data_IF_549628561261
#
_entry.id   IF_549628561261
#
_cell.length_a   1.000
_cell.length_b   1.000
_cell.length_c   1.000
_cell.angle_alpha   90.00
_cell.angle_beta   90.00
_cell.angle_gamma   90.00
#
_symmetry.space_group_name_H-M   'P 1'
#
loop_
_entity.id
_entity.type
_entity.pdbx_description
1 polymer ?
#
# COMPACT_ATOMS: atom_id res chain seq x y z
N UNK A 1 -17.86 -3.70 -9.92
CA UNK A 1 -17.79 -4.81 -9.54
C UNK A 1 -18.12 -5.32 -11.01
N UNK A 2 -19.36 -4.49 -12.07
CA UNK A 2 -18.92 -5.58 -13.38
C UNK A 2 -18.12 -5.77 -14.34
N UNK A 3 -17.15 -5.04 -14.41
CA UNK A 3 -15.55 -5.24 -14.84
C UNK A 3 -14.86 -6.60 -14.59
N UNK A 4 -14.80 -6.93 -13.17
CA UNK A 4 -14.65 -8.26 -12.47
C UNK A 4 -15.85 -9.12 -13.07
N UNK A 5 -16.90 -9.25 -12.67
CA UNK A 5 -18.06 -10.29 -13.09
C UNK A 5 -17.66 -10.56 -15.23
N UNK A 6 -17.41 -9.61 -16.11
CA UNK A 6 -17.26 -9.43 -17.24
C UNK A 6 -15.68 -10.77 -17.54
N UNK A 7 -14.71 -10.20 -16.57
CA UNK A 7 -13.97 -10.89 -16.85
C UNK A 7 -13.10 -11.93 -16.47
N UNK A 8 -13.95 -12.59 -15.37
CA UNK A 8 -14.40 -13.57 -14.81
C UNK A 8 -14.70 -14.92 -15.74
N UNK A 9 -16.38 -14.37 -16.40
CA UNK A 9 -16.60 -14.85 -17.95
C UNK A 9 -16.08 -14.85 -18.97
N UNK A 10 -15.02 -14.62 -19.01
CA UNK A 10 -14.26 -13.89 -20.35
C UNK A 10 -14.83 -13.60 -21.44
N UNK A 11 -15.88 -12.87 -20.91
CA UNK A 11 -16.84 -11.69 -21.78
C UNK A 11 -15.50 -10.37 -22.36
N UNK A 12 -14.27 -10.69 -21.61
CA UNK A 12 -13.56 -9.59 -21.84
C UNK A 12 -12.41 -9.68 -22.50
N UNK A 13 -11.85 -9.48 -23.95
CA UNK A 13 -10.78 -9.55 -24.61
C UNK A 13 -11.30 -9.93 -26.65
N UNK A 14 -10.34 -10.45 -27.11
CA UNK A 14 -9.86 -10.95 -28.56
C UNK A 14 -11.42 -11.65 -28.11
N UNK A 15 -12.38 -11.94 -29.08
CA UNK A 15 -13.10 -13.69 -29.59
C UNK A 15 -12.34 -14.75 -29.32
N UNK A 16 -11.17 -14.83 -29.77
CA UNK A 16 -9.91 -16.12 -29.61
C UNK A 16 -9.03 -16.49 -28.46
N UNK A 17 -9.21 -15.11 -27.86
CA UNK A 17 -8.01 -15.51 -26.86
C UNK A 17 -9.00 -15.26 -24.78
N UNK A 18 -10.46 -14.78 -25.30
CA UNK A 18 -11.18 -15.40 -24.01
C UNK A 18 -11.14 -16.56 -23.16
N UNK A 19 -11.08 -16.21 -21.92
CA UNK A 19 -10.75 -17.49 -21.09
C UNK A 19 -11.69 -17.14 -19.62
N UNK A 20 -12.16 -18.11 -19.39
CA UNK A 20 -12.63 -18.31 -17.83
C UNK A 20 -11.36 -18.16 -17.22
N UNK A 21 -11.50 -17.02 -16.10
CA UNK A 21 -10.54 -15.97 -15.18
C UNK A 21 -11.17 -16.66 -13.73
N UNK A 22 -10.55 -17.50 -13.13
CA UNK A 22 -10.62 -17.61 -11.49
C UNK A 22 -11.52 -16.31 -10.76
N UNK A 23 -12.45 -16.19 -10.28
CA UNK A 23 -12.79 -14.52 -9.49
C UNK A 23 -11.51 -13.93 -8.93
N UNK A 24 -10.86 -14.12 -8.20
CA UNK A 24 -9.40 -13.47 -7.37
C UNK A 24 -8.50 -12.92 -8.13
N UNK A 25 -8.45 -13.72 -9.81
CA UNK A 25 -7.27 -13.80 -10.65
C UNK A 25 -8.03 -12.31 -11.28
N UNK A 26 -9.70 -12.31 -11.39
CA UNK A 26 -9.92 -11.22 -12.25
C UNK A 26 -10.18 -9.38 -11.47
N UNK A 27 -10.40 -10.16 -9.77
CA UNK A 27 -9.97 -9.13 -8.87
C UNK A 27 -9.09 -8.62 -9.17
N UNK A 28 -7.89 -8.97 -8.96
CA UNK A 28 -6.23 -8.55 -8.92
C UNK A 28 -6.12 -8.00 -10.58
N UNK A 29 -6.42 -8.04 -11.08
CA UNK A 29 -6.12 -8.06 -12.19
C UNK A 29 -6.97 -6.17 -12.71
N UNK A 30 -7.96 -6.04 -12.61
CA UNK A 30 -8.54 -4.52 -12.45
C UNK A 30 -8.31 -4.12 -11.49
N UNK A 31 -7.74 -4.66 -10.00
CA UNK A 31 -6.94 -3.71 -9.29
C UNK A 31 -5.79 -3.40 -9.91
N UNK A 32 -4.65 -4.06 -10.72
CA UNK A 32 -3.85 -3.67 -11.39
C UNK A 32 -3.68 -2.50 -12.12
N UNK A 33 -5.09 -2.77 -12.67
CA UNK A 33 -5.43 -1.95 -14.47
C UNK A 33 -5.65 -0.61 -13.76
N UNK A 34 -6.13 -0.26 -12.98
CA UNK A 34 -6.87 0.75 -12.19
C UNK A 34 -5.65 1.43 -11.08
N UNK A 35 -5.05 1.22 -10.52
CA UNK A 35 -3.92 1.23 -9.67
C UNK A 35 -2.76 1.74 -10.93
N UNK A 36 -2.49 1.34 -12.11
CA UNK A 36 -1.42 1.69 -12.92
C UNK A 36 -2.03 2.91 -13.48
N UNK A 37 -3.58 2.77 -14.25
CA UNK A 37 -4.00 4.67 -14.16
C UNK A 37 -3.55 5.69 -12.95
N UNK A 38 -3.98 5.14 -12.42
CA UNK A 38 -4.29 6.40 -10.73
C UNK A 38 -3.16 6.53 -10.36
N UNK A 39 -2.07 5.44 -10.56
CA UNK A 39 -0.81 5.92 -10.03
C UNK A 39 0.43 6.99 -10.91
N UNK A 40 0.03 6.99 -12.37
CA UNK A 40 0.59 7.69 -13.57
C UNK A 40 -0.38 9.34 -12.99
N UNK A 41 -1.47 9.63 -13.12
CA UNK A 41 -2.42 10.47 -12.22
C UNK A 41 -1.84 10.77 -11.56
N UNK A 42 -1.65 10.32 -10.15
CA UNK A 42 -1.42 10.68 -8.43
C UNK A 42 0.17 11.41 -8.90
N UNK A 43 1.59 10.69 -9.70
CA UNK A 43 2.52 11.01 -9.62
C UNK A 43 2.73 12.60 -10.17
N UNK A 44 1.50 13.26 -10.92
CA UNK A 44 1.68 14.50 -11.25
C UNK A 44 1.20 15.54 -10.08
N UNK A 45 0.17 15.43 -9.09
CA UNK A 45 0.37 16.03 -7.80
C UNK A 45 1.27 16.52 -7.12
N UNK A 46 1.26 17.50 -6.17
CA UNK A 46 2.13 17.98 -5.22
C UNK A 46 2.42 17.32 -4.11
N UNK A 47 3.30 17.30 -3.41
CA UNK A 47 3.48 16.38 -2.21
C UNK A 47 2.35 16.74 -1.33
N UNK A 48 2.35 15.45 -0.45
CA UNK A 48 1.62 15.89 0.89
C UNK A 48 2.60 16.81 1.63
N UNK A 49 2.18 17.85 2.85
CA UNK A 49 2.62 18.69 3.71
C UNK A 49 3.13 18.08 4.64
N UNK A 50 2.80 16.61 5.51
CA UNK A 50 2.84 16.04 6.96
C UNK A 50 3.07 14.64 6.58
N UNK A 51 3.41 13.94 7.40
CA UNK A 51 3.63 12.71 7.51
C UNK A 51 1.77 12.13 8.31
N UNK A 52 1.16 11.08 7.82
CA UNK A 52 -0.11 10.61 7.98
C UNK A 52 0.06 9.23 8.44
N UNK A 53 -0.96 8.60 9.13
CA UNK A 53 -0.84 7.65 9.91
C UNK A 53 -2.44 7.10 10.02
N UNK A 54 -2.70 6.24 9.22
CA UNK A 54 -4.38 5.74 9.28
C UNK A 54 -4.40 4.27 9.85
N UNK A 55 -5.73 3.71 10.46
CA UNK A 55 -5.57 2.20 11.00
C UNK A 55 -7.02 1.91 10.89
N UNK A 56 -7.21 0.78 10.70
CA UNK A 56 -8.34 -0.11 10.82
C UNK A 56 -8.03 -1.45 10.74
N UNK A 57 -9.01 -1.99 12.13
CA UNK A 57 -9.05 -3.33 12.22
C UNK A 57 -10.45 -3.83 12.16
N UNK A 58 -10.56 -4.95 11.14
CA UNK A 58 -12.01 -5.56 11.16
C UNK A 58 -11.65 -6.95 11.00
N UNK A 59 -12.58 -7.92 10.89
CA UNK A 59 -12.83 -9.35 10.71
C UNK A 59 -11.09 -9.93 11.18
N UNK A 60 -10.37 -9.35 12.34
CA UNK A 60 -8.81 -10.46 12.10
C UNK A 60 -8.27 -9.82 11.70
N UNK A 61 -8.06 -8.57 10.57
CA UNK A 61 -7.32 -8.12 10.06
C UNK A 61 -7.17 -6.78 10.21
N UNK A 62 -5.58 -6.42 10.49
CA UNK A 62 -5.69 -4.42 10.85
C UNK A 62 -5.16 -4.22 9.20
N UNK A 63 -5.04 -3.18 8.89
CA UNK A 63 -4.54 -2.31 7.53
C UNK A 63 -3.85 -0.84 8.32
N UNK A 64 -2.56 -0.64 8.24
CA UNK A 64 -2.01 0.40 9.16
C UNK A 64 -1.64 1.08 8.07
N UNK A 65 -2.25 2.70 7.89
CA UNK A 65 -1.23 3.29 6.13
C UNK A 65 -0.46 4.23 6.59
N UNK A 66 1.05 4.62 6.56
CA UNK A 66 1.66 5.45 6.52
C UNK A 66 1.79 6.43 5.55
N UNK A 67 1.71 7.53 5.12
CA UNK A 67 1.94 8.14 4.41
C UNK A 67 2.66 9.07 4.72
N UNK A 68 3.71 9.27 3.69
CA UNK A 68 5.02 10.26 4.00
C UNK A 68 5.34 11.14 2.72
N UNK A 69 5.84 12.45 3.10
CA UNK A 69 6.13 13.51 1.61
C UNK A 69 7.00 12.88 1.20
N UNK A 70 6.64 12.94 -0.64
CA UNK A 70 7.75 12.35 -1.12
C UNK A 70 7.08 11.71 -2.56
N UNK A 71 8.10 11.80 -3.38
CA UNK A 71 7.39 11.04 -4.62
C UNK A 71 6.83 9.50 -4.29
N UNK A 72 5.64 9.66 -5.52
CA UNK A 72 4.96 8.31 -4.93
C UNK A 72 6.40 6.80 -5.23
N UNK A 73 6.41 6.05 -3.91
CA UNK A 73 6.52 5.03 -3.78
C UNK A 73 5.56 4.09 -3.07
N UNK A 74 5.71 2.69 -3.51
CA UNK A 74 4.47 2.17 -2.70
C UNK A 74 5.18 0.97 -1.73
N UNK A 75 4.80 0.64 -1.07
CA UNK A 75 5.55 -0.80 -0.18
C UNK A 75 4.60 -1.60 0.49
N UNK A 76 4.30 -2.77 0.68
CA UNK A 76 3.07 -3.78 1.66
C UNK A 76 4.16 -4.22 2.61
N UNK A 77 4.42 -4.49 3.56
CA UNK A 77 4.36 -5.63 4.55
C UNK A 77 3.32 -6.16 5.04
N UNK A 78 2.97 -7.85 4.74
CA UNK A 78 1.79 -8.22 5.09
C UNK A 78 2.21 -9.52 6.19
N UNK A 79 1.70 -8.94 7.26
CA UNK A 79 1.93 -9.80 7.99
C UNK A 79 0.79 -11.06 8.98
N UNK A 80 1.27 -12.13 8.77
CA UNK A 80 0.69 -13.56 9.36
C UNK A 80 1.18 -14.17 10.54
N UNK A 81 0.01 -13.59 11.79
CA UNK A 81 -0.01 -13.68 13.22
C UNK A 81 -0.57 -14.89 13.63
N UNK A 82 0.02 -16.01 13.68
CA UNK A 82 -0.47 -17.76 13.81
C UNK A 82 0.54 -18.34 15.33
N UNK A 83 -0.46 -17.85 16.64
CA UNK A 83 0.23 -18.08 17.63
C UNK A 83 1.73 -17.51 18.61
N UNK A 84 2.72 -18.47 18.17
CA UNK A 84 4.37 -17.36 18.09
C UNK A 84 5.28 -17.57 17.52
N UNK A 85 4.29 -18.03 15.56
CA UNK A 85 5.05 -17.41 14.76
C UNK A 85 4.53 -16.82 13.84
N UNK A 86 5.23 -15.19 13.72
CA UNK A 86 5.05 -14.11 12.49
C UNK A 86 5.55 -14.61 11.31
N UNK A 87 4.60 -15.14 10.31
CA UNK A 87 5.22 -14.82 8.67
C UNK A 87 5.24 -13.45 7.82
N UNK A 88 6.16 -12.69 7.35
CA UNK A 88 6.10 -11.73 6.53
C UNK A 88 6.70 -12.13 4.97
N UNK A 89 5.35 -11.05 4.73
CA UNK A 89 5.48 -11.10 3.07
C UNK A 89 6.02 -9.85 2.76
N UNK A 90 6.94 -9.15 2.09
CA UNK A 90 7.09 -7.21 1.42
C UNK A 90 7.01 -7.44 0.26
N UNK A 91 6.35 -6.46 -0.18
CA UNK A 91 7.15 -5.75 -2.02
C UNK A 91 6.32 -4.19 -2.23
N UNK A 92 7.63 -3.87 -3.06
CA UNK A 92 7.71 -2.43 -3.10
C UNK A 92 8.44 -2.13 -4.43
N UNK A 93 7.33 -0.69 -4.86
CA UNK A 93 7.60 -0.37 -5.61
C UNK A 93 8.81 0.77 -5.52
N UNK A 94 9.59 1.91 -6.05
CA UNK A 94 10.79 2.74 -6.13
C UNK A 94 10.46 3.45 -7.14
N UNK A 95 10.55 4.46 -7.35
CA UNK A 95 11.02 5.62 -8.37
C UNK A 95 12.65 4.82 -9.09
N UNK A 96 12.07 4.10 -10.98
CA UNK A 96 13.26 3.81 -11.10
C UNK A 96 13.23 1.80 -11.58
N UNK A 97 12.33 1.71 -10.73
CA UNK A 97 12.24 -0.04 -10.53
C UNK A 97 11.88 -0.23 -11.78
N UNK A 98 11.50 -1.64 -12.53
CA UNK A 98 10.83 -1.91 -13.80
C UNK A 98 9.57 -2.36 -13.32
N UNK A 99 8.94 -2.13 -13.80
CA UNK A 99 7.58 -2.70 -13.33
C UNK A 99 7.42 -4.00 -13.57
N UNK A 100 6.99 -4.83 -12.27
CA UNK A 100 6.89 -6.30 -12.08
C UNK A 100 5.90 -6.83 -11.49
N UNK A 101 5.45 -7.80 -11.69
CA UNK A 101 4.15 -8.56 -11.01
C UNK A 101 4.67 -8.85 -9.10
N UNK A 102 4.24 -8.37 -8.50
CA UNK A 102 4.40 -8.23 -6.85
C UNK A 102 4.34 -9.68 -6.50
N UNK A 103 5.66 -10.80 -6.65
CA UNK A 103 5.15 -12.36 -6.84
C UNK A 103 5.59 -12.62 -5.47
N UNK A 104 5.99 -11.68 -4.38
CA UNK A 104 6.22 -11.78 -3.00
C UNK A 104 4.95 -11.64 -2.25
N UNK A 105 4.14 -10.93 -2.51
CA UNK A 105 3.00 -10.66 -1.95
C UNK A 105 0.88 -11.12 -2.50
N UNK A 106 1.63 -10.88 -3.97
CA UNK A 106 0.38 -11.10 -5.01
C UNK A 106 -0.80 -10.27 -5.40
N UNK A 107 -1.65 -10.77 -4.58
CA UNK A 107 -3.07 -10.02 -4.63
C UNK A 107 -3.24 -9.18 -3.75
N UNK A 108 -2.79 -9.38 -2.79
CA UNK A 108 -2.73 -8.75 -1.52
C UNK A 108 -2.58 -6.56 -1.86
N UNK A 109 -1.49 -6.86 -2.45
CA UNK A 109 -0.21 -5.74 -2.77
C UNK A 109 -1.01 -5.19 -3.89
N UNK A 110 -2.07 -5.29 -5.00
CA UNK A 110 -3.05 -4.57 -5.86
C UNK A 110 -4.26 -3.96 -4.68
N UNK A 111 -4.62 -5.16 -4.38
CA UNK A 111 -5.75 -4.52 -2.81
C UNK A 111 -6.01 -3.49 -2.10
N UNK A 112 -4.33 -3.60 -1.81
CA UNK A 112 -3.84 -2.62 -0.55
C UNK A 112 -3.56 -1.31 -1.56
N UNK A 113 -2.60 -1.13 -2.28
CA UNK A 113 -2.24 -0.15 -2.77
C UNK A 113 -3.56 0.74 -4.02
N UNK A 114 -4.50 -0.03 -4.60
CA UNK A 114 -5.58 0.85 -4.62
C UNK A 114 -6.56 1.80 -4.10
N UNK A 115 -6.89 2.03 -2.57
CA UNK A 115 -7.69 2.60 -1.94
C UNK A 115 -6.73 3.80 -1.99
N UNK A 116 -5.31 3.52 -1.66
CA UNK A 116 -4.10 4.60 -1.14
C UNK A 116 -4.35 5.25 -1.85
N UNK A 117 -4.06 4.66 -3.36
CA UNK A 117 -4.00 5.47 -4.99
C UNK A 117 -5.61 6.83 -4.83
N UNK A 118 -6.55 5.98 -4.83
CA UNK A 118 -7.61 6.40 -4.44
C UNK A 118 -8.00 7.74 -3.59
N UNK A 119 -7.18 7.53 -2.28
CA UNK A 119 -7.00 9.12 -1.80
C UNK A 119 -6.24 9.74 -2.25
N UNK A 120 -4.82 9.50 -2.56
CA UNK A 120 -4.54 10.57 -2.92
C UNK A 120 -5.09 11.17 -3.98
N UNK A 121 -5.27 10.54 -4.98
CA UNK A 121 -6.19 11.36 -5.89
C UNK A 121 -7.64 12.11 -5.84
N UNK A 122 -8.06 11.44 -5.00
CA UNK A 122 -9.08 12.42 -3.96
C UNK A 122 -8.45 13.76 -3.54
N UNK A 123 -8.15 13.79 -2.80
CA UNK A 123 -7.25 15.02 -2.35
C UNK A 123 -6.44 15.45 -3.25
N UNK A 124 -6.27 15.49 -4.28
CA UNK A 124 -5.03 16.04 -5.49
C UNK A 124 -3.69 16.26 -5.10
N UNK A 125 -3.29 14.90 -4.10
CA UNK A 125 -1.70 14.76 -3.83
C UNK A 125 -1.01 14.21 -4.47
N UNK A 126 0.45 13.62 -3.41
CA UNK A 126 1.06 12.57 -4.28
C UNK A 126 2.20 12.56 -2.79
N UNK A 127 2.31 11.09 -2.41
CA UNK A 127 3.22 10.40 -1.45
C UNK A 127 4.20 9.10 -1.72
N UNK A 128 4.62 8.92 -0.60
CA UNK A 128 5.09 8.03 -0.87
C UNK A 128 4.03 6.83 0.47
N UNK A 129 4.24 5.49 0.66
CA UNK A 129 3.17 4.86 1.27
C UNK A 129 3.46 3.56 1.61
N UNK A 130 3.18 3.34 2.93
CA UNK A 130 4.03 2.30 3.61
C UNK A 130 2.39 1.67 4.15
N UNK A 131 2.51 0.49 3.53
CA UNK A 131 1.31 -0.63 4.21
C UNK A 131 1.61 -1.30 5.17
N UNK A 132 1.18 -1.66 6.34
CA UNK A 132 1.26 -3.11 7.26
C UNK A 132 -0.32 -3.31 7.43
N UNK A 133 -0.12 -4.55 6.62
CA UNK A 133 -1.25 -5.63 6.88
C UNK A 133 -1.37 -6.79 7.73
N UNK A 134 -1.85 -6.78 8.45
CA UNK A 134 -1.65 -7.77 9.62
C UNK A 134 -2.86 -8.81 9.83
N UNK A 135 -2.62 -10.12 10.09
CA UNK A 135 -3.98 -11.42 9.71
C UNK A 135 -3.65 -11.92 11.09
N UNK A 136 -4.71 -12.12 11.35
CA UNK A 136 -4.68 -12.42 13.25
C UNK A 136 -5.07 -13.94 13.14
N UNK A 137 -4.93 -14.41 14.32
CA UNK A 137 -5.91 -15.88 14.28
C UNK A 137 -7.18 -15.39 14.34
N UNK A 138 -8.36 -16.26 14.17
CA UNK A 138 -10.12 -16.48 13.86
C UNK A 138 -10.45 -15.40 12.17
N UNK A 139 -9.48 -14.81 11.32
CA UNK A 139 -9.41 -14.13 10.38
C UNK A 139 -10.10 -15.20 9.42
N UNK A 140 -11.44 -14.86 8.61
CA UNK A 140 -11.88 -15.38 7.95
C UNK A 140 -11.37 -15.36 5.99
N UNK A 141 -11.91 -16.66 5.54
CA UNK A 141 -10.74 -16.52 4.44
C UNK A 141 -11.82 -15.95 2.88
N UNK A 142 -12.08 -14.77 3.25
CA UNK A 142 -12.56 -14.10 2.03
C UNK A 142 -12.24 -13.28 0.82
N UNK A 143 -10.34 -14.19 0.51
CA UNK A 143 -9.97 -13.42 -0.65
C UNK A 143 -9.46 -12.08 -0.02
N UNK A 144 -8.69 -11.11 -1.19
CA UNK A 144 -8.00 -10.38 -1.08
C UNK A 144 -8.65 -8.76 -1.09
N UNK A 145 -9.72 -9.05 -1.82
CA UNK A 145 -10.36 -8.08 -1.21
C UNK A 145 -10.95 -7.38 0.00
N UNK A 146 -10.91 -8.10 0.81
CA UNK A 146 -10.73 -7.68 2.45
C UNK A 146 -9.80 -6.37 2.72
N UNK A 147 -8.86 -7.02 2.02
CA UNK A 147 -7.74 -5.83 2.33
C UNK A 147 -7.87 -4.72 2.15
N UNK A 148 -8.82 -4.85 1.07
CA UNK A 148 -8.84 -2.96 -0.35
C UNK A 148 -10.20 -2.75 0.57
N UNK A 149 -11.22 -2.90 1.18
CA UNK A 149 -11.98 -2.24 1.99
C UNK A 149 -11.89 -2.04 3.17
N UNK A 150 -10.71 -2.91 4.02
CA UNK A 150 -9.89 -2.35 5.17
C UNK A 150 -9.29 -0.85 5.41
N UNK A 151 -9.07 -1.23 4.25
CA UNK A 151 -7.51 0.05 4.05
C UNK A 151 -8.55 0.60 3.19
N UNK A 152 -9.73 1.02 2.50
CA UNK A 152 -10.69 2.33 2.60
C UNK A 152 -11.34 2.77 3.52
N UNK A 153 -11.81 1.74 4.71
CA UNK A 153 -12.06 2.69 5.61
C UNK A 153 -11.12 2.97 6.67
N UNK A 154 -9.98 2.89 6.36
CA UNK A 154 -8.92 3.51 7.42
C UNK A 154 -8.63 4.78 6.64
N UNK A 155 -8.73 4.84 5.73
CA UNK A 155 -8.56 6.00 4.87
C UNK A 155 -9.88 7.15 5.00
N UNK A 156 -10.83 6.83 4.96
CA UNK A 156 -12.14 7.39 5.07
C UNK A 156 -12.03 8.28 6.45
N UNK A 157 -11.49 7.95 7.35
CA UNK A 157 -11.27 8.45 8.67
C UNK A 157 -9.79 9.66 9.08
N UNK A 158 -9.85 10.58 9.48
CA UNK A 158 -9.00 11.22 9.64
C UNK A 158 -7.54 10.57 10.44
N UNK A 159 -6.86 10.76 9.97
CA UNK A 159 -5.50 10.54 10.32
C UNK A 159 -4.84 11.05 11.50
N UNK A 160 -4.20 10.29 12.12
CA UNK A 160 -2.62 10.61 13.19
C UNK A 160 -2.10 11.92 12.10
N UNK A 161 -1.55 12.71 12.49
CA UNK A 161 -0.11 13.63 11.63
C UNK A 161 0.77 13.88 12.60
N UNK A 162 1.88 14.06 11.51
CA UNK A 162 3.55 14.22 12.55
C UNK A 162 3.98 15.13 11.48
N UNK A 163 4.56 16.01 12.20
CA UNK A 163 5.98 16.81 11.31
C UNK A 163 7.00 16.19 11.11
N UNK A 164 7.60 14.57 11.91
CA UNK A 164 8.69 14.06 11.72
C UNK A 164 7.92 12.48 11.38
N UNK A 165 8.91 12.10 10.61
CA UNK A 165 8.78 10.35 10.07
C UNK A 165 9.09 9.93 11.58
N UNK A 166 9.95 10.32 12.72
CA UNK A 166 10.58 9.68 13.70
C UNK A 166 9.32 9.29 15.25
N UNK A 167 8.33 10.25 15.01
CA UNK A 167 7.51 10.26 16.21
C UNK A 167 6.12 9.18 15.39
N UNK A 168 6.39 9.61 13.82
CA UNK A 168 5.23 8.56 13.58
C UNK A 168 5.61 7.04 13.34
N UNK A 169 6.94 6.64 13.39
CA UNK A 169 7.53 5.36 13.55
C UNK A 169 7.23 4.87 14.69
N UNK A 170 7.46 5.99 16.05
CA UNK A 170 6.98 5.03 17.80
C UNK A 170 5.06 5.16 17.32
N UNK A 171 4.80 5.92 16.67
CA UNK A 171 3.10 6.18 16.87
C UNK A 171 2.92 4.40 16.03
N UNK A 172 3.63 4.38 15.36
CA UNK A 172 3.32 2.81 14.29
C UNK A 172 3.52 1.69 15.11
N UNK A 173 4.62 2.08 16.20
CA UNK A 173 4.84 1.07 17.18
C UNK A 173 3.94 0.07 17.91
N UNK A 174 3.08 1.57 18.26
CA UNK A 174 1.83 1.28 19.33
C UNK A 174 0.79 0.78 18.98
N UNK A 175 0.69 0.30 17.47
CA UNK A 175 -0.54 -0.11 16.57
C UNK A 175 -0.51 -1.21 15.89
N UNK A 176 0.58 -1.44 15.37
CA UNK A 176 0.93 -2.77 14.90
C UNK A 176 1.70 -4.35 15.88
N UNK A 177 1.30 -4.76 15.66
CA UNK A 177 2.07 -6.57 15.94
C UNK A 177 3.36 -6.57 15.78
N UNK A 178 3.63 -6.49 14.20
CA UNK A 178 4.61 -6.43 13.54
C UNK A 178 5.82 -5.43 14.26
N UNK A 179 6.69 -6.32 15.13
CA UNK A 179 7.79 -5.05 15.61
C UNK A 179 8.69 -3.83 14.03
N UNK A 180 8.17 -3.14 14.82
CA UNK A 180 8.59 -2.01 13.76
C UNK A 180 10.28 -1.71 13.35
N UNK A 181 11.04 -2.29 14.02
CA UNK A 181 12.27 -2.67 13.60
C UNK A 181 12.78 -3.92 12.59
N UNK A 182 12.05 -4.86 12.14
CA UNK A 182 11.46 -5.63 10.89
C UNK A 182 11.14 -4.63 9.56
N UNK A 183 10.38 -3.64 9.70
CA UNK A 183 10.25 -2.93 8.95
C UNK A 183 11.19 -1.99 8.55
N UNK A 184 11.99 -1.66 9.53
CA UNK A 184 12.91 -0.51 9.54
C UNK A 184 14.17 -1.07 8.30
N UNK A 185 14.63 -2.77 9.04
CA UNK A 185 15.71 -3.04 8.59
C UNK A 185 15.41 -3.88 7.04
N UNK A 186 14.10 -3.83 6.50
CA UNK A 186 13.58 -4.28 4.64
C UNK A 186 12.90 -3.46 4.36
N UNK A 187 12.47 -2.14 4.43
CA UNK A 187 11.75 -1.08 3.72
C UNK A 187 13.06 -0.17 3.31
N UNK A 188 12.23 -0.44 1.76
CA UNK A 188 12.80 0.00 0.50
C UNK A 188 12.57 1.49 0.66
N UNK A 189 11.59 1.74 1.10
CA UNK A 189 11.15 3.40 1.31
C UNK A 189 11.48 3.95 2.28
N UNK A 190 11.57 3.44 3.49
CA UNK A 190 12.46 3.97 4.89
C UNK A 190 13.52 4.60 4.28
N UNK A 191 14.33 3.64 4.30
CA UNK A 191 15.51 4.00 3.47
C UNK A 191 15.76 4.83 2.57
N UNK A 192 15.02 5.34 1.35
CA UNK A 192 14.56 6.35 0.64
C UNK A 192 14.97 7.20 1.74
N UNK A 193 13.89 7.85 2.83
CA UNK A 193 13.53 8.59 2.80
C UNK A 193 14.42 8.69 4.20
N UNK A 194 15.18 8.42 4.94
CA UNK A 194 15.80 8.12 5.81
C UNK A 194 17.68 8.26 5.27
N UNK A 195 17.69 8.19 4.26
CA UNK A 195 19.21 8.15 3.19
C UNK A 195 19.17 9.27 2.18
N UNK A 196 18.37 9.89 1.98
CA UNK A 196 18.33 10.51 1.21
C UNK A 196 18.21 12.20 2.09
N UNK A 197 19.34 12.38 2.09
CA UNK A 197 19.76 14.05 2.20
C UNK A 197 19.33 15.29 1.69
N UNK A 198 18.44 15.73 1.95
CA UNK A 198 17.59 17.19 1.33
C UNK A 198 18.06 17.48 0.34
N UNK A 199 18.00 18.21 -0.81
CA UNK A 199 19.19 19.06 -1.74
C UNK A 199 19.30 20.63 -1.09
N UNK A 200 18.35 21.12 -0.30
CA UNK A 200 18.43 21.80 0.38
C UNK A 200 19.53 21.76 1.85
N UNK A 201 19.62 20.96 2.59
CA UNK A 201 20.81 20.71 3.19
C UNK A 201 22.20 20.91 2.69
N UNK A 202 22.20 20.19 1.14
CA UNK A 202 23.58 20.87 0.10
C UNK A 202 23.46 22.33 0.01
N UNK A 203 22.59 22.84 -0.29
CA UNK A 203 22.70 24.13 -0.96
C UNK A 203 22.87 25.51 0.45
N UNK A 204 22.46 25.14 1.47
CA UNK A 204 22.26 25.42 2.65
C UNK A 204 23.96 25.92 3.44
N UNK A 205 25.08 25.18 2.59
CA UNK A 205 26.67 25.30 2.97
C UNK A 205 27.22 26.33 2.36
N UNK A 206 26.75 26.93 1.13
CA UNK A 206 27.65 27.89 0.34
C UNK A 206 26.93 29.62 1.14
N UNK A 207 26.55 30.00 2.18
CA UNK A 207 27.01 31.33 2.43
C UNK A 207 27.91 31.74 4.09
#
# INVERSE_FOLDING_TARGET
>A
QYIVRLLSMGLLGSKRWRKLVPTEWSITAVDDQLGKRLRREVKRYPWLNEVRLYSHYAHFNRVTVLLIPGPWMFEVFEAWHKSNLTKIYYDAELPGDVDRYPENVGGAYHALRLPVLESLKAEGRQASAIVVAEVYEGWIPLGVWRFREICRAALRHPPVKFEDLSESLIALEKIVELPVNSILRQSRVLRFHLEQAKLIDFLGSTV
#
